data_IF_223900826404
#
_entry.id   IF_223900826404
#
_cell.length_a   1.000
_cell.length_b   1.000
_cell.length_c   1.000
_cell.angle_alpha   90.00
_cell.angle_beta   90.00
_cell.angle_gamma   90.00
#
_symmetry.space_group_name_H-M   'P 1'
#
loop_
_entity.id
_entity.type
_entity.pdbx_description
1 polymer ?
#
# COMPACT_ATOMS: atom_id res chain seq x y z
N UNK A 1 -3.65 19.45 8.16
CA UNK A 1 -3.46 18.93 6.60
C UNK A 1 -2.66 17.30 6.86
N UNK A 2 -3.29 16.64 6.56
CA UNK A 2 -2.10 14.97 6.57
C UNK A 2 -2.05 14.61 5.15
N UNK A 3 -0.72 14.30 5.35
CA UNK A 3 -0.21 14.34 3.69
C UNK A 3 -0.76 13.29 3.12
N UNK A 4 -1.63 12.25 3.47
CA UNK A 4 -2.34 11.19 2.80
C UNK A 4 -3.45 11.95 1.85
N UNK A 5 -3.73 13.41 2.55
CA UNK A 5 -4.81 14.11 1.74
C UNK A 5 -4.96 14.88 0.61
N UNK A 6 -3.08 14.97 0.18
CA UNK A 6 -3.25 15.49 -0.90
C UNK A 6 -2.44 14.40 -1.76
N UNK A 7 -2.52 13.50 -1.81
CA UNK A 7 -1.28 12.18 -2.03
C UNK A 7 -2.21 11.47 -2.86
N UNK A 8 -2.08 10.69 -3.91
CA UNK A 8 -2.88 10.19 -4.57
C UNK A 8 -2.99 8.37 -3.53
N UNK A 9 -4.11 8.42 -3.14
CA UNK A 9 -4.62 7.08 -2.34
C UNK A 9 -5.41 6.04 -2.26
N UNK A 10 -5.43 5.01 -2.12
CA UNK A 10 -6.19 4.19 -2.65
C UNK A 10 -6.13 3.23 -1.10
N UNK A 11 -7.92 2.58 -0.75
CA UNK A 11 -7.92 1.80 0.66
C UNK A 11 -8.61 0.86 0.00
N UNK A 12 -7.97 -0.26 0.94
CA UNK A 12 -8.28 -1.87 0.52
C UNK A 12 -9.72 -2.52 1.65
N UNK A 13 -10.56 -2.51 0.95
CA UNK A 13 -11.66 -3.11 1.99
C UNK A 13 -11.60 -4.30 2.27
N UNK A 14 -11.81 -4.94 3.13
CA UNK A 14 -12.69 -6.28 3.49
C UNK A 14 -14.25 -6.47 2.94
N UNK A 15 -14.47 -8.09 2.66
CA UNK A 15 -16.06 -8.36 2.88
C UNK A 15 -16.75 -7.67 3.51
N UNK A 16 -16.51 -7.41 4.65
CA UNK A 16 -17.35 -6.35 6.06
C UNK A 16 -17.32 -4.81 6.04
N UNK A 17 -16.49 -4.50 4.84
CA UNK A 17 -16.40 -3.07 4.76
C UNK A 17 -15.36 -2.29 5.44
N UNK A 18 -14.37 -3.41 6.80
CA UNK A 18 -13.28 -2.49 6.79
C UNK A 18 -12.22 -1.98 6.28
N UNK A 19 -11.39 -1.06 6.40
CA UNK A 19 -10.42 -0.72 5.77
C UNK A 19 -9.13 -1.96 6.22
N UNK A 20 -8.58 -2.55 5.55
CA UNK A 20 -7.79 -3.42 5.60
C UNK A 20 -6.42 -2.92 5.83
N UNK A 21 -6.02 -1.65 4.30
CA UNK A 21 -4.85 -1.30 3.91
C UNK A 21 -5.11 0.14 2.94
N UNK A 22 -4.18 0.98 3.67
CA UNK A 22 -4.15 2.56 2.78
C UNK A 22 -2.90 2.34 2.17
N UNK A 23 -2.86 2.53 0.68
CA UNK A 23 -1.98 2.94 -0.10
C UNK A 23 -1.92 4.12 -0.56
N UNK A 24 -0.54 4.35 -0.75
CA UNK A 24 -0.50 6.04 -0.87
C UNK A 24 0.80 6.05 -1.65
N UNK A 25 0.45 6.76 -3.15
CA UNK A 25 1.78 7.12 -3.62
C UNK A 25 2.53 8.42 -3.24
N UNK A 26 3.38 7.77 -2.96
CA UNK A 26 4.39 9.45 -2.64
C UNK A 26 5.07 9.69 -4.44
N UNK A 27 5.90 11.10 -3.98
CA UNK A 27 6.31 11.77 -4.73
C UNK A 27 7.47 11.42 -5.60
N UNK A 28 8.11 10.37 -4.72
CA UNK A 28 9.56 9.23 -5.56
C UNK A 28 8.95 8.07 -6.07
N UNK A 29 7.31 8.02 -6.44
CA UNK A 29 7.02 6.91 -7.08
C UNK A 29 6.78 5.92 -6.37
N UNK A 30 7.23 5.85 -4.86
CA UNK A 30 6.79 4.78 -3.76
C UNK A 30 5.66 4.36 -3.64
N UNK A 31 5.36 3.41 -3.12
CA UNK A 31 3.89 3.42 -2.34
C UNK A 31 3.91 2.68 -0.49
N UNK A 32 3.72 4.05 -0.10
CA UNK A 32 3.05 3.70 1.27
C UNK A 32 2.17 2.37 1.48
N UNK A 33 2.69 1.77 2.33
CA UNK A 33 1.11 0.84 2.55
C UNK A 33 1.26 1.07 4.19
N UNK A 34 0.16 1.15 4.80
CA UNK A 34 -0.41 0.84 5.77
C UNK A 34 -1.56 0.40 6.42
N UNK A 35 -1.52 -0.61 7.50
CA UNK A 35 -1.99 -2.23 7.44
C UNK A 35 -2.31 -1.99 8.98
N UNK A 36 -2.71 -1.34 9.70
CA UNK A 36 -3.48 -0.76 11.12
C UNK A 36 -2.75 0.42 11.21
N UNK A 37 -1.69 -0.03 12.39
CA UNK A 37 -0.91 0.34 13.30
C UNK A 37 0.58 0.16 12.23
N UNK A 38 0.98 -0.60 11.49
CA UNK A 38 1.68 -1.23 10.90
C UNK A 38 2.42 -0.27 9.68
N UNK A 39 3.38 0.22 8.96
CA UNK A 39 3.36 0.90 7.73
C UNK A 39 4.61 0.09 7.34
N UNK A 40 4.58 0.54 6.15
CA UNK A 40 5.80 -0.05 5.38
C UNK A 40 5.87 0.36 3.62
N UNK A 41 6.82 0.43 2.83
CA UNK A 41 7.23 1.64 1.78
C UNK A 41 7.23 0.42 0.72
N UNK A 42 7.09 0.34 -0.22
CA UNK A 42 7.00 -0.84 -1.39
C UNK A 42 7.62 -0.03 -2.91
N UNK A 43 8.56 -0.78 -3.11
CA UNK A 43 9.20 -0.18 -4.24
C UNK A 43 8.73 -0.59 -5.42
N UNK A 44 7.90 0.25 -6.34
CA UNK A 44 6.76 -0.65 -7.32
C UNK A 44 8.15 -0.81 -8.88
N UNK A 45 9.78 -0.33 -8.65
CA UNK A 45 10.52 -1.00 -9.91
C UNK A 45 10.88 -2.20 -9.72
N UNK A 46 10.96 -3.04 -8.32
CA UNK A 46 11.38 -4.09 -8.09
C UNK A 46 10.99 -5.21 -6.92
N UNK A 47 9.48 -3.96 -6.58
CA UNK A 47 8.43 -5.33 -6.10
C UNK A 47 9.35 -5.47 -4.11
N UNK A 48 10.12 -4.77 -4.13
CA UNK A 48 10.53 -4.92 -2.67
C UNK A 48 10.08 -3.69 -1.34
N UNK A 49 9.90 -4.60 -0.58
CA UNK A 49 8.97 -4.09 0.57
C UNK A 49 9.78 -3.58 1.69
N UNK A 50 9.70 -2.21 2.73
CA UNK A 50 10.91 -2.19 3.33
C UNK A 50 9.76 -1.11 4.45
N UNK A 51 10.02 -1.99 5.72
CA UNK A 51 11.32 -3.43 5.91
C UNK A 51 10.91 -4.74 5.31
N UNK A 52 11.97 -5.32 4.65
CA UNK A 52 12.00 -6.35 4.04
C UNK A 52 11.13 -8.06 4.95
N UNK A 53 11.00 -7.85 6.75
CA UNK A 53 10.77 -8.77 7.08
C UNK A 53 9.30 -8.32 7.28
N UNK A 54 8.79 -7.69 6.73
CA UNK A 54 7.08 -7.00 6.94
C UNK A 54 6.28 -7.81 5.72
N UNK A 55 5.09 -8.72 6.05
CA UNK A 55 4.43 -8.88 5.55
C UNK A 55 2.66 -7.86 5.47
N UNK A 56 3.29 -7.77 4.47
CA UNK A 56 2.14 -6.82 3.76
C UNK A 56 0.17 -7.47 4.09
N UNK A 57 0.34 -8.76 3.78
CA UNK A 57 -1.10 -9.68 3.84
C UNK A 57 -1.58 -9.21 5.51
N UNK A 58 -3.05 -9.00 4.82
CA UNK A 58 -4.58 -9.12 5.72
C UNK A 58 -5.22 -9.42 5.66
N UNK A 59 -6.14 -10.30 6.45
CA UNK A 59 -7.75 -10.48 5.68
C UNK A 59 -7.49 -11.16 4.91
N UNK A 60 -8.23 -10.57 3.29
CA UNK A 60 -8.35 -11.26 2.06
C UNK A 60 -7.11 -10.66 1.57
N UNK A 61 -6.59 -9.83 1.47
CA UNK A 61 -5.58 -9.29 0.75
C UNK A 61 -4.31 -10.22 1.43
N UNK A 62 -3.46 -10.82 0.48
CA UNK A 62 -2.43 -11.45 0.10
C UNK A 62 -1.35 -10.87 -0.10
N UNK A 63 0.02 -10.89 0.64
CA UNK A 63 1.14 -9.68 0.41
C UNK A 63 1.35 -10.27 -1.32
N UNK A 64 1.34 -10.82 -1.76
CA UNK A 64 1.34 -10.46 -3.28
C UNK A 64 0.80 -9.38 -3.75
N UNK A 65 -0.47 -9.51 -3.22
CA UNK A 65 -1.74 -9.39 -3.79
C UNK A 65 -1.84 -7.67 -3.70
N UNK A 66 -1.12 -7.58 -2.15
CA UNK A 66 -0.69 -5.80 -2.06
C UNK A 66 0.15 -5.20 -2.96
N UNK A 67 1.52 -6.13 -2.78
CA UNK A 67 2.39 -4.98 -4.04
C UNK A 67 2.25 -5.30 -5.00
N UNK A 68 1.58 -5.90 -5.79
CA UNK A 68 0.98 -6.16 -7.44
C UNK A 68 -0.43 -4.48 -7.77
N UNK A 69 -1.22 -4.31 -6.39
CA UNK A 69 -1.95 -3.35 -6.29
C UNK A 69 -1.19 -2.14 -6.25
N UNK A 70 0.13 -2.14 -5.37
CA UNK A 70 0.91 -0.59 -5.13
C UNK A 70 1.78 -0.76 -6.71
N UNK A 71 1.78 -1.40 -7.22
CA UNK A 71 2.72 -1.34 -8.08
C UNK A 71 1.93 -0.75 -9.29
N UNK A 72 0.09 -1.29 -9.40
CA UNK A 72 -0.57 -0.63 -10.64
C UNK A 72 -0.92 0.90 -10.42
N UNK A 73 -0.93 1.10 -8.93
CA UNK A 73 -1.03 2.56 -8.57
C UNK A 73 -0.12 3.44 -8.74
N UNK A 74 1.28 2.82 -8.83
CA UNK A 74 2.42 3.98 -9.03
C UNK A 74 2.26 4.22 -10.87
N UNK A 75 2.03 3.13 -11.51
CA UNK A 75 1.97 2.76 -13.20
C UNK A 75 0.52 3.12 -13.68
N UNK A 76 -0.03 3.92 -12.83
CA UNK A 76 -1.27 5.07 -13.33
C UNK A 76 -0.93 6.32 -13.93
N UNK A 77 0.45 6.72 -13.00
CA UNK A 77 0.55 8.19 -13.77
C UNK A 77 1.50 8.55 -14.78
#
# INVERSE_FOLDING_TARGET
MNLDDVLETVELIDCSGRVTHRLTLLIDGRVRVRTGEVEAVVDPSNAQVRPPSLQLGRGEYTHHQVIDIARRLAHRR
#
